data_IF_836910410822
#
_entry.id   IF_836910410822
#
_cell.length_a   1.000
_cell.length_b   1.000
_cell.length_c   1.000
_cell.angle_alpha   90.00
_cell.angle_beta   90.00
_cell.angle_gamma   90.00
#
_symmetry.space_group_name_H-M   'P 1'
#
loop_
_entity.id
_entity.type
_entity.pdbx_description
1 polymer ?
#
# COMPACT_ATOMS: atom_id res chain seq x y z
N UNK A 1 -18.91 -14.82 -22.85
CA UNK A 1 -18.36 -13.53 -22.87
C UNK A 1 -17.67 -13.16 -21.41
N UNK A 2 -18.32 -13.56 -20.69
CA UNK A 2 -17.70 -13.49 -19.06
C UNK A 2 -16.71 -14.48 -18.95
N UNK A 3 -16.53 -15.49 -19.68
CA UNK A 3 -15.30 -16.57 -19.33
C UNK A 3 -13.85 -16.21 -19.99
N UNK A 4 -13.75 -15.03 -20.64
CA UNK A 4 -12.18 -14.35 -21.13
C UNK A 4 -11.50 -13.62 -20.08
N UNK A 5 -12.50 -13.23 -18.69
CA UNK A 5 -11.88 -12.26 -17.96
C UNK A 5 -10.80 -12.90 -16.62
N UNK A 6 -11.71 -14.11 -16.66
CA UNK A 6 -10.93 -15.26 -16.04
C UNK A 6 -10.43 -16.48 -16.39
N UNK A 7 -9.14 -15.86 -17.23
CA UNK A 7 -7.57 -16.37 -17.76
C UNK A 7 -6.74 -17.28 -16.44
N UNK A 8 -7.87 -18.28 -16.24
CA UNK A 8 -6.99 -19.31 -15.55
C UNK A 8 -5.55 -19.68 -16.22
N UNK A 9 -4.54 -20.14 -15.85
CA UNK A 9 -4.25 -21.58 -15.71
C UNK A 9 -4.51 -21.58 -14.17
N UNK A 10 -5.34 -22.85 -13.61
CA UNK A 10 -5.16 -24.14 -14.23
C UNK A 10 -3.39 -24.56 -13.96
N UNK A 11 -2.82 -24.09 -13.31
CA UNK A 11 -2.32 -25.91 -12.84
C UNK A 11 -1.95 -25.43 -11.54
N UNK A 12 -2.43 -25.41 -10.10
CA UNK A 12 -1.99 -25.60 -9.01
C UNK A 12 -3.19 -26.59 -8.59
N UNK A 13 -3.92 -26.95 -9.38
CA UNK A 13 -5.13 -28.24 -8.95
C UNK A 13 -5.14 -29.47 -9.51
N UNK A 14 -4.36 -29.35 -10.64
CA UNK A 14 -4.14 -30.53 -11.58
C UNK A 14 -4.09 -31.79 -10.94
N UNK A 15 -5.33 -32.63 -9.94
CA UNK A 15 -5.35 -33.97 -9.61
C UNK A 15 -4.18 -34.51 -9.93
N UNK A 16 -3.45 -34.52 -8.80
CA UNK A 16 -2.59 -35.96 -8.36
C UNK A 16 -3.75 -36.93 -7.69
N UNK A 17 -4.15 -37.61 -8.75
CA UNK A 17 -4.62 -38.60 -8.33
C UNK A 17 -4.17 -38.97 -6.24
N UNK A 18 -4.54 -39.09 -5.50
CA UNK A 18 -3.71 -39.00 -4.69
C UNK A 18 -4.16 -40.52 -4.26
N UNK A 19 -3.12 -41.72 -4.08
CA UNK A 19 -3.05 -42.97 -4.02
C UNK A 19 -3.58 -42.80 -2.46
N UNK A 20 -4.99 -43.44 -2.00
CA UNK A 20 -5.39 -43.54 -0.33
C UNK A 20 -4.39 -44.84 0.08
N UNK A 21 -3.21 -43.60 0.66
CA UNK A 21 -2.24 -44.81 2.01
C UNK A 21 -1.23 -43.42 2.43
N UNK A 22 -1.70 -43.45 4.06
CA UNK A 22 -0.70 -43.01 4.58
C UNK A 22 -0.27 -41.16 4.90
N UNK A 23 -1.60 -40.90 6.10
CA UNK A 23 -0.97 -39.58 6.30
C UNK A 23 0.18 -39.09 6.34
N UNK A 24 1.25 -37.90 5.76
CA UNK A 24 1.96 -37.46 6.38
C UNK A 24 0.97 -36.50 7.00
N UNK A 25 1.87 -35.37 8.10
CA UNK A 25 1.73 -33.83 8.12
C UNK A 25 1.55 -33.07 7.29
N UNK A 26 0.89 -32.46 7.00
CA UNK A 26 0.67 -31.19 6.10
C UNK A 26 1.75 -30.12 6.41
N UNK A 27 3.09 -30.59 6.09
CA UNK A 27 4.14 -29.93 6.73
C UNK A 27 3.95 -28.48 5.27
N UNK A 28 2.84 -27.39 5.98
CA UNK A 28 3.12 -26.04 5.14
C UNK A 28 4.33 -25.86 4.87
N UNK A 29 4.71 -26.09 3.56
CA UNK A 29 6.03 -25.26 3.18
C UNK A 29 5.81 -24.03 3.36
N UNK A 30 7.06 -23.53 3.68
CA UNK A 30 6.25 -21.97 3.87
C UNK A 30 6.95 -21.18 1.94
N UNK A 31 5.63 -20.42 2.18
CA UNK A 31 6.46 -19.94 0.77
C UNK A 31 7.36 -19.39 0.44
N UNK A 32 8.34 -19.95 -0.59
CA UNK A 32 9.74 -19.59 -0.74
C UNK A 32 10.41 -18.57 -0.69
N UNK A 33 9.08 -17.21 -0.63
CA UNK A 33 9.37 -15.70 -0.44
C UNK A 33 8.37 -15.10 0.49
N UNK A 34 8.38 -15.68 1.45
CA UNK A 34 7.71 -14.99 2.73
C UNK A 34 8.40 -15.02 4.15
N UNK A 35 8.38 -13.31 4.00
CA UNK A 35 9.56 -13.35 5.03
C UNK A 35 8.96 -12.41 6.63
N UNK A 36 8.39 -13.90 7.56
CA UNK A 36 7.68 -12.77 8.60
C UNK A 36 8.42 -11.88 9.39
N UNK A 37 9.66 -12.09 9.62
CA UNK A 37 10.26 -10.94 9.80
C UNK A 37 9.86 -9.23 9.39
N UNK A 38 10.08 -9.33 8.54
CA UNK A 38 9.59 -8.27 7.91
C UNK A 38 8.30 -7.42 8.04
N UNK A 39 6.98 -8.50 8.13
CA UNK A 39 5.90 -8.17 8.48
C UNK A 39 5.85 -7.88 9.77
N UNK A 40 6.81 -8.76 11.28
CA UNK A 40 6.70 -8.17 12.24
C UNK A 40 7.28 -6.80 12.50
N UNK A 41 8.26 -6.38 11.49
CA UNK A 41 8.75 -5.04 11.76
C UNK A 41 7.96 -3.68 11.17
N UNK A 42 6.42 -4.35 10.24
CA UNK A 42 5.55 -2.89 9.69
C UNK A 42 4.78 -3.37 11.29
N UNK A 43 4.55 -4.61 11.73
CA UNK A 43 3.99 -4.25 13.17
C UNK A 43 4.24 -3.30 14.17
N UNK A 44 5.96 -3.61 14.03
CA UNK A 44 6.53 -2.97 15.56
C UNK A 44 6.53 -1.52 14.88
N UNK A 45 6.35 -0.64 13.70
CA UNK A 45 5.93 0.22 13.31
C UNK A 45 4.18 0.81 13.37
N UNK A 46 3.70 0.01 12.91
CA UNK A 46 2.28 0.26 13.68
C UNK A 46 2.15 0.78 15.69
N UNK A 47 2.49 -0.11 16.18
CA UNK A 47 3.09 0.24 17.50
C UNK A 47 3.48 1.47 17.61
N UNK A 48 4.37 1.58 16.91
CA UNK A 48 4.78 2.78 17.40
C UNK A 48 4.26 4.27 16.68
N UNK A 49 3.21 4.04 15.76
CA UNK A 49 2.46 4.61 15.50
C UNK A 49 1.16 5.25 17.05
N UNK A 50 0.58 3.96 16.61
CA UNK A 50 -0.13 3.90 18.19
C UNK A 50 0.14 4.66 19.17
N UNK A 51 0.75 4.05 20.02
CA UNK A 51 1.65 4.42 21.22
C UNK A 51 1.90 6.13 20.89
N UNK A 52 1.71 6.79 20.08
CA UNK A 52 2.39 8.29 20.05
C UNK A 52 0.85 9.01 19.75
N UNK A 53 -0.49 8.19 19.51
CA UNK A 53 -1.64 8.72 19.33
C UNK A 53 -2.37 8.54 21.00
N UNK A 54 -2.16 7.62 21.42
CA UNK A 54 -2.66 7.22 22.64
C UNK A 54 -2.29 7.34 24.37
N UNK A 55 -0.76 7.56 24.26
CA UNK A 55 0.08 7.84 25.40
C UNK A 55 0.52 8.63 25.37
N UNK A 56 1.37 9.56 24.60
CA UNK A 56 2.51 10.52 24.21
C UNK A 56 2.57 11.39 23.13
N UNK A 57 1.50 12.09 22.39
CA UNK A 57 1.96 12.86 21.31
C UNK A 57 2.40 14.09 20.59
N UNK A 58 3.69 13.90 21.98
CA UNK A 58 4.57 14.72 21.95
C UNK A 58 6.27 13.62 20.95
N UNK A 59 5.99 12.18 21.11
CA UNK A 59 6.85 11.33 20.74
C UNK A 59 7.04 11.44 19.22
N UNK A 60 8.28 11.48 19.25
CA UNK A 60 8.92 11.52 17.88
C UNK A 60 8.77 9.75 17.30
N UNK A 61 8.23 8.73 17.78
CA UNK A 61 8.38 7.65 17.47
C UNK A 61 6.65 7.12 16.69
N UNK A 62 5.62 8.10 16.50
CA UNK A 62 4.61 8.38 15.66
C UNK A 62 5.40 8.34 14.44
N UNK A 63 6.36 9.42 14.29
CA UNK A 63 6.70 10.09 12.91
C UNK A 63 7.34 9.18 12.22
N UNK A 64 8.25 8.32 13.49
CA UNK A 64 9.40 7.32 12.94
C UNK A 64 8.71 6.15 12.07
N UNK A 65 7.68 5.65 13.08
CA UNK A 65 6.89 4.29 12.88
C UNK A 65 6.30 4.58 11.17
N UNK A 66 5.92 5.81 11.25
CA UNK A 66 5.25 6.08 9.84
C UNK A 66 6.43 6.35 8.47
N UNK A 67 7.11 6.35 8.79
CA UNK A 67 8.39 6.34 7.60
C UNK A 67 8.68 5.06 7.58
N UNK A 68 8.89 4.49 8.65
CA UNK A 68 9.02 2.69 8.89
C UNK A 68 8.49 1.88 7.84
N UNK A 69 6.98 2.08 8.34
CA UNK A 69 6.47 1.71 7.92
C UNK A 69 5.98 1.76 6.10
N UNK A 70 6.04 2.62 5.83
CA UNK A 70 6.16 3.45 4.11
C UNK A 70 7.45 2.40 3.49
N UNK A 71 8.67 2.37 4.25
CA UNK A 71 9.93 2.34 3.48
C UNK A 71 10.04 0.39 3.59
N UNK A 72 8.90 0.18 4.54
CA UNK A 72 8.79 -1.80 4.25
C UNK A 72 7.37 -2.19 3.33
N UNK A 73 7.10 -1.36 3.34
CA UNK A 73 5.47 -1.14 2.40
C UNK A 73 6.44 -1.03 0.33
N UNK A 74 6.92 -0.50 0.65
CA UNK A 74 7.46 0.05 -0.66
C UNK A 74 8.74 -1.44 -1.39
N UNK A 75 9.59 -2.03 -0.04
CA UNK A 75 10.37 -2.93 -0.44
C UNK A 75 9.30 -4.02 -0.61
N UNK A 76 8.43 -4.58 0.24
CA UNK A 76 7.72 -5.77 -0.58
C UNK A 76 6.83 -5.47 -1.85
N UNK A 77 6.82 -4.39 -1.76
CA UNK A 77 5.57 -4.37 -2.78
C UNK A 77 6.48 -4.30 -4.50
N UNK A 78 7.78 -3.68 -3.71
CA UNK A 78 8.61 -3.74 -5.28
C UNK A 78 9.28 -4.99 -5.72
N UNK A 79 9.35 -5.93 -4.56
CA UNK A 79 9.84 -7.13 -4.77
C UNK A 79 8.23 -7.94 -5.62
N UNK A 80 7.67 -7.82 -5.18
CA UNK A 80 6.24 -8.72 -5.42
C UNK A 80 6.13 -8.27 -6.87
N UNK A 81 6.36 -7.14 -7.38
CA UNK A 81 6.09 -6.37 -8.66
C UNK A 81 7.03 -7.26 -9.79
N UNK A 82 8.34 -7.18 -9.17
CA UNK A 82 9.45 -7.62 -9.94
C UNK A 82 9.37 -9.46 -10.49
N UNK A 83 8.82 -9.92 -9.02
CA UNK A 83 8.39 -10.97 -9.00
C UNK A 83 7.22 -11.50 -9.94
N UNK A 84 6.33 -10.65 -10.03
CA UNK A 84 5.16 -11.14 -10.88
C UNK A 84 5.22 -10.99 -11.93
N UNK A 85 6.56 -9.56 -12.58
CA UNK A 85 6.46 -9.61 -14.33
C UNK A 85 7.36 -10.43 -14.48
N UNK A 86 8.50 -10.89 -13.89
CA UNK A 86 9.31 -11.69 -14.31
C UNK A 86 8.21 -13.46 -14.77
N UNK A 87 7.55 -13.83 -13.59
CA UNK A 87 6.77 -15.19 -13.51
C UNK A 87 5.83 -15.02 -15.14
N UNK A 88 4.80 -13.82 -15.15
CA UNK A 88 3.73 -13.36 -16.10
C UNK A 88 4.29 -12.93 -17.42
N UNK A 89 5.94 -13.59 -17.90
CA UNK A 89 5.85 -13.90 -19.66
C UNK A 89 5.14 -13.59 -20.76
N UNK A 90 3.72 -14.14 -20.47
CA UNK A 90 3.14 -14.31 -21.46
C UNK A 90 1.79 -13.27 -20.90
N UNK A 91 1.30 -13.13 -20.20
CA UNK A 91 0.36 -12.05 -20.17
C UNK A 91 0.01 -10.68 -20.36
N UNK A 92 1.58 -9.78 -20.74
CA UNK A 92 1.99 -8.80 -20.78
C UNK A 92 1.78 -7.86 -19.48
N UNK A 93 2.43 -6.54 -19.81
CA UNK A 93 2.58 -5.59 -18.83
C UNK A 93 1.03 -5.18 -18.12
N UNK A 94 0.36 -5.25 -18.81
CA UNK A 94 -1.06 -4.86 -18.59
C UNK A 94 -1.82 -6.31 -17.27
N UNK A 95 -1.47 -7.46 -17.85
CA UNK A 95 -2.24 -8.49 -17.05
C UNK A 95 -1.45 -8.52 -15.11
N UNK A 96 -0.36 -8.28 -15.56
CA UNK A 96 0.64 -8.11 -14.04
C UNK A 96 -0.19 -6.66 -13.20
N UNK A 97 -0.42 -5.95 -13.82
CA UNK A 97 -0.56 -4.66 -13.28
C UNK A 97 -2.31 -4.82 -12.83
N UNK A 98 -3.41 -5.19 -13.68
CA UNK A 98 -4.72 -6.08 -13.28
C UNK A 98 -4.61 -6.91 -12.39
N UNK A 99 -3.86 -8.08 -12.20
CA UNK A 99 -4.30 -9.18 -11.12
C UNK A 99 -3.61 -8.11 -9.98
N UNK A 100 -2.31 -7.21 -9.75
CA UNK A 100 -2.05 -6.66 -8.90
C UNK A 100 -3.09 -5.65 -8.44
N UNK A 101 -3.69 -4.81 -8.89
CA UNK A 101 -4.86 -3.90 -8.83
C UNK A 101 -6.07 -4.83 -7.70
N UNK A 102 -6.66 -5.68 -8.42
CA UNK A 102 -7.65 -7.01 -8.35
C UNK A 102 -7.14 -7.22 -7.01
N UNK A 103 -6.38 -8.37 -6.76
CA UNK A 103 -6.03 -8.75 -5.63
C UNK A 103 -5.74 -7.70 -4.52
N UNK A 104 -5.24 -6.33 -4.33
CA UNK A 104 -5.20 -5.10 -3.36
C UNK A 104 -6.71 -4.39 -3.28
N UNK A 105 -7.26 -4.34 -4.39
CA UNK A 105 -8.77 -3.57 -4.20
C UNK A 105 -9.67 -4.54 -3.13
N UNK A 106 -9.46 -5.89 -3.52
CA UNK A 106 -10.08 -7.07 -2.91
C UNK A 106 -10.16 -7.28 -1.22
N UNK A 107 -8.48 -7.01 -1.07
CA UNK A 107 -8.13 -7.74 0.32
C UNK A 107 -8.74 -5.89 1.35
N UNK A 108 -8.27 -4.65 0.51
CA UNK A 108 -8.73 -3.37 1.25
C UNK A 108 -9.56 -3.03 1.37
N UNK A 109 -10.43 -2.95 0.28
CA UNK A 109 -11.72 -2.08 -0.18
C UNK A 109 -12.75 -2.35 0.71
N UNK A 110 -13.42 -4.05 0.99
CA UNK A 110 -14.33 -4.08 1.70
C UNK A 110 -14.14 -3.44 3.16
N UNK A 111 -13.37 -3.64 3.49
CA UNK A 111 -13.04 -3.11 5.37
C UNK A 111 -12.62 -1.77 5.41
N UNK A 112 -12.28 -1.03 4.32
CA UNK A 112 -12.49 0.71 4.18
C UNK A 112 -13.72 0.95 4.10
N UNK A 113 -14.58 0.60 2.79
CA UNK A 113 -15.64 1.18 2.85
C UNK A 113 -16.49 0.98 4.02
N UNK A 114 -16.56 -0.47 4.49
CA UNK A 114 -17.39 -1.04 5.45
C UNK A 114 -17.44 0.23 6.98
N UNK A 115 -15.69 0.45 7.17
CA UNK A 115 -15.69 1.39 7.88
C UNK A 115 -15.64 2.61 8.07
N UNK A 116 -15.65 3.19 6.60
CA UNK A 116 -16.37 4.71 6.39
C UNK A 116 -17.25 4.65 6.31
N UNK A 117 -18.57 4.06 6.14
CA UNK A 117 -19.87 4.44 6.07
C UNK A 117 -20.71 3.64 7.20
N UNK A 118 -19.52 3.13 8.86
CA UNK A 118 -19.99 3.19 10.39
C UNK A 118 -19.08 4.78 10.58
N UNK A 119 -18.36 5.22 10.44
CA UNK A 119 -17.71 6.61 10.71
C UNK A 119 -18.93 7.91 10.41
N UNK A 120 -19.50 7.25 9.31
CA UNK A 120 -20.69 8.53 8.45
C UNK A 120 -21.94 8.13 9.29
N UNK A 121 -21.97 6.79 9.76
CA UNK A 121 -23.19 6.70 10.57
C UNK A 121 -22.87 7.73 12.10
N UNK A 122 -22.08 6.82 12.39
CA UNK A 122 -22.33 7.49 13.61
C UNK A 122 -21.02 8.71 14.11
N UNK A 123 -20.75 9.37 13.28
CA UNK A 123 -19.68 10.62 13.34
C UNK A 123 -20.23 11.35 12.62
N UNK A 124 -21.36 12.86 12.36
CA UNK A 124 -21.60 13.53 11.98
C UNK A 124 -20.90 14.70 11.23
N UNK A 125 -19.87 14.69 12.45
CA UNK A 125 -18.65 15.67 11.66
C UNK A 125 -17.86 15.65 10.43
N UNK A 126 -17.90 13.94 10.47
CA UNK A 126 -17.45 13.44 9.18
C UNK A 126 -18.03 13.06 7.56
N UNK A 127 -19.15 13.66 7.82
CA UNK A 127 -20.19 13.44 6.72
C UNK A 127 -19.98 14.27 5.46
N UNK A 128 -19.27 15.71 5.78
CA UNK A 128 -18.83 16.60 4.89
C UNK A 128 -17.53 16.51 4.16
N UNK A 129 -16.50 15.62 4.76
CA UNK A 129 -15.17 15.35 4.42
C UNK A 129 -15.30 14.03 3.89
N UNK A 130 -16.29 13.51 3.90
CA UNK A 130 -16.73 11.95 3.29
C UNK A 130 -16.19 11.64 2.01
N UNK A 131 -16.77 12.54 0.81
CA UNK A 131 -16.02 12.17 -0.76
C UNK A 131 -14.35 12.30 -0.59
N UNK A 132 -13.76 12.98 0.29
CA UNK A 132 -12.53 12.92 0.36
C UNK A 132 -11.67 11.94 0.86
N UNK A 133 -12.18 11.54 1.96
CA UNK A 133 -11.88 10.30 2.29
C UNK A 133 -12.16 8.57 1.20
N UNK A 134 -13.41 8.70 0.83
CA UNK A 134 -13.61 7.71 0.00
C UNK A 134 -13.09 7.98 -0.94
N UNK A 135 -12.39 8.96 -1.61
CA UNK A 135 -11.22 9.08 -3.13
C UNK A 135 -10.10 8.75 -2.42
N UNK A 136 -9.75 8.55 -1.33
CA UNK A 136 -8.34 8.49 -1.13
C UNK A 136 -7.02 9.61 -1.09
N UNK A 137 -8.31 10.59 -0.71
CA UNK A 137 -7.52 11.90 -0.74
C UNK A 137 -7.16 12.97 0.73
N UNK A 138 -7.50 11.79 1.52
CA UNK A 138 -7.51 12.76 3.16
C UNK A 138 -5.82 13.48 3.34
N UNK A 139 -5.25 12.99 2.59
CA UNK A 139 -3.89 13.71 2.38
C UNK A 139 -4.09 15.31 2.21
N UNK A 140 -4.62 15.63 1.06
CA UNK A 140 -5.08 16.14 0.26
C UNK A 140 -5.89 17.26 1.03
N UNK A 141 -6.72 16.98 1.52
CA UNK A 141 -7.73 17.52 2.79
C UNK A 141 -7.12 18.12 3.71
N UNK A 142 -6.48 17.48 4.23
CA UNK A 142 -5.70 17.82 5.52
C UNK A 142 -4.97 18.60 5.20
N UNK A 143 -3.61 19.19 3.90
CA UNK A 143 -2.55 19.84 3.29
C UNK A 143 -3.80 20.97 3.24
N UNK A 144 -4.83 21.04 2.40
CA UNK A 144 -5.49 22.28 2.15
C UNK A 144 -6.03 23.19 3.46
N UNK A 145 -6.59 22.40 4.15
CA UNK A 145 -6.98 22.70 5.68
C UNK A 145 -6.07 22.91 6.23
N UNK A 146 -4.23 23.14 6.66
CA UNK A 146 -4.01 23.52 7.54
C UNK A 146 -4.30 22.39 9.14
N UNK A 147 -5.03 21.41 9.13
CA UNK A 147 -5.07 20.55 10.10
C UNK A 147 -5.43 19.86 9.92
N UNK A 148 -5.81 18.92 11.32
CA UNK A 148 -5.97 17.34 10.93
C UNK A 148 -7.55 16.53 11.77
N UNK A 149 -8.45 18.00 11.13
CA UNK A 149 -9.72 17.87 11.14
C UNK A 149 -10.58 16.71 10.08
N UNK A 150 -11.29 16.22 10.11
CA UNK A 150 -11.67 15.37 11.73
C UNK A 150 -10.79 14.55 12.08
N UNK A 151 -10.43 15.07 13.03
CA UNK A 151 -9.14 13.49 13.81
C UNK A 151 -9.51 12.61 13.75
N UNK A 152 -10.58 11.73 14.16
CA UNK A 152 -11.18 10.62 13.95
C UNK A 152 -10.74 9.82 12.69
N UNK A 153 -10.58 10.42 11.53
CA UNK A 153 -10.02 9.79 10.54
C UNK A 153 -8.65 10.92 9.94
N UNK A 154 -8.30 11.36 10.88
CA UNK A 154 -6.60 11.55 10.30
C UNK A 154 -5.56 10.76 10.54
N UNK A 155 -6.01 9.20 10.43
CA UNK A 155 -4.98 8.30 10.56
C UNK A 155 -5.16 7.87 8.84
N UNK A 156 -6.35 8.27 8.25
CA UNK A 156 -6.35 7.57 6.79
C UNK A 156 -5.70 8.80 5.75
N UNK A 157 -4.47 9.90 5.92
CA UNK A 157 -3.99 10.03 5.71
C UNK A 157 -2.53 9.24 5.18
N UNK A 158 -2.38 7.95 5.92
CA UNK A 158 -1.39 7.34 5.56
C UNK A 158 -1.38 6.76 4.81
N UNK A 159 -2.91 6.27 4.73
CA UNK A 159 -3.37 4.97 3.75
C UNK A 159 -4.03 5.65 2.22
N UNK A 160 -4.18 7.19 2.19
CA UNK A 160 -4.51 7.79 1.22
C UNK A 160 -3.12 7.73 0.68
N UNK A 161 -2.43 8.48 1.27
CA UNK A 161 -0.74 8.19 0.55
C UNK A 161 -0.19 6.91 -0.22
N UNK A 162 -0.42 5.46 0.73
CA UNK A 162 -0.10 4.45 0.71
C UNK A 162 -0.97 3.74 -0.30
N UNK A 163 -2.14 3.91 -0.73
CA UNK A 163 -2.96 3.97 -2.31
C UNK A 163 -2.29 4.47 -3.47
N UNK A 164 -2.31 5.93 -3.30
CA UNK A 164 -1.64 6.58 -4.44
C UNK A 164 -0.48 6.24 -4.77
N UNK A 165 0.34 5.44 -3.62
CA UNK A 165 1.73 5.16 -4.44
C UNK A 165 1.24 3.67 -4.89
N UNK A 166 0.30 2.84 -4.43
CA UNK A 166 -0.28 2.07 -5.25
C UNK A 166 -0.32 1.77 -6.40
N UNK A 167 -1.22 3.07 -7.10
CA UNK A 167 -1.78 3.42 -7.91
C UNK A 167 -0.12 3.66 -9.10
N UNK A 168 0.98 4.16 -8.39
CA UNK A 168 1.45 4.84 -9.62
C UNK A 168 3.28 3.89 -9.66
N UNK A 169 3.28 2.98 -8.49
CA UNK A 169 4.55 1.91 -8.99
C UNK A 169 4.51 0.89 -9.51
N UNK A 170 3.28 0.00 -9.51
CA UNK A 170 3.23 -0.44 -10.54
C UNK A 170 3.59 -0.46 -11.68
N UNK A 171 2.60 0.99 -12.36
CA UNK A 171 2.90 1.54 -13.61
C UNK A 171 4.37 1.41 -14.08
N UNK A 172 4.98 2.29 -12.71
CA UNK A 172 6.84 2.22 -13.40
C UNK A 172 7.30 1.23 -13.26
N UNK A 173 7.48 0.42 -12.31
CA UNK A 173 8.28 -0.94 -12.14
C UNK A 173 7.88 -1.97 -13.42
N UNK A 174 6.58 -1.90 -13.59
CA UNK A 174 5.86 -3.07 -14.33
C UNK A 174 6.86 -2.41 -15.81
N UNK A 175 6.19 -1.46 -16.22
CA UNK A 175 6.36 -0.73 -17.65
C UNK A 175 8.01 -0.45 -17.97
N UNK A 176 8.99 -0.04 -16.70
CA UNK A 176 10.43 -0.08 -16.97
C UNK A 176 10.62 -1.16 -17.05
N UNK A 177 12.25 -0.73 -18.18
CA UNK A 177 12.64 -2.32 -18.90
C UNK A 177 13.57 -2.85 -17.66
N UNK A 178 14.17 -3.37 -17.61
CA UNK A 178 15.09 -4.16 -17.03
C UNK A 178 16.74 -3.03 -16.58
N UNK A 179 17.24 -2.86 -17.55
CA UNK A 179 18.04 -1.74 -17.98
C UNK A 179 18.02 -0.84 -17.78
N UNK A 180 16.72 -0.20 -17.79
CA UNK A 180 16.85 1.26 -17.20
C UNK A 180 15.66 1.34 -15.86
N UNK A 181 15.82 0.21 -15.23
CA UNK A 181 14.56 0.25 -13.74
C UNK A 181 15.65 0.83 -12.93
N UNK A 182 17.07 0.92 -12.65
CA UNK A 182 17.98 1.52 -11.57
C UNK A 182 18.10 2.89 -11.91
N UNK A 183 18.25 3.69 -13.06
CA UNK A 183 18.18 5.10 -13.41
C UNK A 183 16.72 5.62 -13.24
N UNK A 184 16.27 5.07 -13.07
CA UNK A 184 14.03 5.04 -13.48
C UNK A 184 14.42 5.56 -11.57
N UNK A 185 14.57 4.49 -10.82
CA UNK A 185 14.93 4.36 -9.78
C UNK A 185 15.10 5.89 -9.03
N UNK A 186 16.67 6.16 -9.70
CA UNK A 186 17.18 7.11 -8.77
C UNK A 186 16.77 8.35 -9.71
N UNK A 187 16.60 8.18 -10.86
CA UNK A 187 15.77 9.80 -11.19
C UNK A 187 14.20 10.41 -9.95
N UNK A 188 13.67 8.90 -10.07
CA UNK A 188 12.56 9.08 -8.90
C UNK A 188 13.03 10.11 -7.53
N UNK A 189 14.25 9.44 -7.23
CA UNK A 189 14.75 10.14 -5.76
C UNK A 189 15.05 11.09 -5.92
N UNK A 190 16.22 11.75 -7.00
CA UNK A 190 16.63 12.80 -7.31
C UNK A 190 15.08 13.89 -7.52
N UNK A 191 14.09 13.64 -8.51
CA UNK A 191 13.15 14.09 -8.53
C UNK A 191 12.19 14.78 -6.96
N UNK A 192 12.51 13.47 -5.96
CA UNK A 192 11.51 14.01 -4.64
C UNK A 192 12.37 14.48 -4.09
N UNK A 193 13.74 14.54 -3.91
CA UNK A 193 14.70 15.37 -3.20
C UNK A 193 14.51 16.60 -3.70
N UNK A 194 14.46 17.30 -5.10
CA UNK A 194 14.51 18.24 -5.50
C UNK A 194 13.34 18.89 -5.15
N UNK A 195 12.19 18.08 -6.08
CA UNK A 195 10.49 18.78 -5.41
C UNK A 195 10.58 19.54 -3.87
N UNK A 196 11.16 18.72 -2.93
CA UNK A 196 10.94 18.97 -1.87
C UNK A 196 11.86 20.24 -1.37
N UNK A 197 13.37 19.91 -1.77
CA UNK A 197 13.92 21.28 -1.88
C UNK A 197 13.26 22.41 -2.25
N UNK A 198 12.72 22.75 -3.31
CA UNK A 198 11.78 23.73 -3.91
C UNK A 198 10.72 24.22 -3.42
N UNK A 199 10.34 22.99 -2.91
CA UNK A 199 8.83 23.24 -1.64
C UNK A 199 9.88 23.90 -0.56
N UNK A 200 10.69 23.81 0.17
CA UNK A 200 11.54 24.49 1.01
C UNK A 200 11.77 25.72 0.54
N UNK A 201 12.66 26.10 -0.39
CA UNK A 201 12.80 27.09 -1.12
C UNK A 201 11.55 28.55 -1.59
N UNK A 202 10.65 27.88 -2.25
CA UNK A 202 9.27 28.85 -2.58
C UNK A 202 7.72 28.59 -2.01
N UNK A 203 7.65 27.84 -1.04
CA UNK A 203 6.72 27.86 0.29
C UNK A 203 7.35 28.95 1.43
N UNK A 204 7.64 29.68 1.47
CA UNK A 204 7.66 30.55 3.15
C UNK A 204 6.81 29.97 3.90
N UNK A 205 7.22 29.87 5.28
CA UNK A 205 6.84 29.11 6.23
C UNK A 205 5.37 29.03 6.29
N UNK A 206 4.34 28.30 6.52
CA UNK A 206 3.05 28.43 7.07
C UNK A 206 3.34 28.87 8.36
N UNK A 207 2.42 29.60 9.20
CA UNK A 207 2.76 29.83 10.43
C UNK A 207 2.92 28.84 11.50
N UNK A 208 4.25 29.21 12.25
CA UNK A 208 4.77 28.62 13.22
C UNK A 208 4.01 27.32 13.12
N UNK A 209 4.46 25.95 12.97
CA UNK A 209 3.45 25.16 14.26
C UNK A 209 3.93 25.32 15.89
#
# INVERSE_FOLDING_TARGET
>A
MVQILFGGPLLWWRLRSVPASGHPLVTMMPNPGYRPQIDSLRAVAVFAVMYSHFWDDASPWGHHGVRLFFVISGYLITGILIRSKEAARSQGALGVILVFYLRRALRIFPAYYVMLALAAAFLPEVRTSLPWHAAYLSNVLFALNGNWDPWPLAHLWSLSVEEQFYLFWPLLIVLSPRRTLIPTLIGVILAAVAFRAAIMFYLPEGPAR
#
